data_IF_434612572932
#
_entry.id   IF_434612572932
#
_cell.length_a   1.000
_cell.length_b   1.000
_cell.length_c   1.000
_cell.angle_alpha   90.00
_cell.angle_beta   90.00
_cell.angle_gamma   90.00
#
_symmetry.space_group_name_H-M   'P 1'
#
loop_
_entity.id
_entity.type
_entity.pdbx_description
1 polymer ?
#
# COMPACT_ATOMS: atom_id res chain seq x y z
N UNK A 1 0.97 15.78 -26.08
CA UNK A 1 -0.07 16.00 -25.78
C UNK A 1 0.63 16.48 -24.10
N UNK A 2 -0.37 17.26 -23.58
CA UNK A 2 -0.15 18.08 -22.65
C UNK A 2 -0.57 17.34 -21.01
N UNK A 3 0.40 17.48 -19.97
CA UNK A 3 0.15 16.49 -18.90
C UNK A 3 0.02 17.30 -17.58
N UNK A 4 0.48 18.69 -18.10
CA UNK A 4 0.40 19.94 -16.78
C UNK A 4 -0.67 19.43 -15.80
N UNK A 5 -2.20 19.56 -16.50
CA UNK A 5 -3.16 19.00 -14.88
C UNK A 5 -2.79 17.54 -14.40
N UNK A 6 -2.30 16.70 -14.86
CA UNK A 6 -1.72 15.52 -14.34
C UNK A 6 -0.48 15.72 -13.07
N UNK A 7 0.40 16.70 -13.59
CA UNK A 7 1.79 16.89 -12.65
C UNK A 7 1.01 17.81 -11.58
N UNK A 8 0.48 18.59 -11.68
CA UNK A 8 -0.64 19.36 -10.83
C UNK A 8 -0.96 18.85 -9.59
N UNK A 9 -2.13 17.67 -10.46
CA UNK A 9 -2.84 16.91 -9.24
C UNK A 9 -1.73 15.66 -8.35
N UNK A 10 -0.53 15.32 -9.51
CA UNK A 10 0.26 14.46 -8.48
C UNK A 10 1.37 15.64 -7.43
N UNK A 11 1.66 16.50 -7.19
CA UNK A 11 2.09 17.50 -6.82
C UNK A 11 1.44 17.53 -5.90
N UNK A 12 0.48 18.16 -5.87
CA UNK A 12 -0.86 18.47 -4.86
C UNK A 12 -0.96 17.39 -3.53
N UNK A 13 -1.07 16.03 -3.92
CA UNK A 13 -1.48 14.73 -3.86
C UNK A 13 0.09 14.36 -2.94
N UNK A 14 1.00 14.62 -2.97
CA UNK A 14 2.53 13.71 -3.21
C UNK A 14 2.74 13.54 -1.71
N UNK A 15 2.45 14.60 -0.58
CA UNK A 15 2.61 14.90 0.94
C UNK A 15 1.85 13.21 1.44
N UNK A 16 0.22 13.59 1.13
CA UNK A 16 -0.58 12.48 1.77
C UNK A 16 -0.49 10.98 1.13
N UNK A 17 -0.06 11.33 -0.49
CA UNK A 17 0.60 9.92 -0.83
C UNK A 17 1.97 9.06 -0.12
N UNK A 18 3.21 9.89 0.34
CA UNK A 18 4.17 9.22 1.34
C UNK A 18 3.81 9.57 2.82
N UNK A 19 2.58 10.18 3.58
CA UNK A 19 2.14 9.85 4.84
C UNK A 19 1.52 8.56 4.71
N UNK A 20 0.80 8.15 3.80
CA UNK A 20 0.05 6.58 3.38
C UNK A 20 1.04 5.60 3.65
N UNK A 21 1.72 5.95 2.39
CA UNK A 21 2.85 4.58 2.50
C UNK A 21 3.41 4.66 3.15
N UNK A 22 4.20 5.87 4.17
CA UNK A 22 5.18 5.28 5.65
C UNK A 22 4.32 4.49 6.14
N UNK A 23 2.80 4.95 6.85
CA UNK A 23 2.09 4.47 7.51
C UNK A 23 1.72 3.24 7.00
N UNK A 24 1.47 2.55 6.37
CA UNK A 24 1.42 0.85 5.34
C UNK A 24 3.20 0.73 5.87
N UNK A 25 3.78 1.12 5.47
CA UNK A 25 5.55 0.32 5.52
C UNK A 25 5.60 0.67 7.23
N UNK A 26 4.95 1.09 7.77
CA UNK A 26 5.49 1.03 9.41
C UNK A 26 4.75 -0.44 9.86
N UNK A 27 3.81 -1.11 8.64
CA UNK A 27 3.21 -2.52 9.73
C UNK A 27 4.31 -3.64 8.94
N UNK A 28 4.62 -4.22 9.95
CA UNK A 28 5.57 -5.37 9.50
C UNK A 28 4.56 -6.69 9.54
N UNK A 29 4.03 -6.40 8.22
CA UNK A 29 2.74 -7.39 7.44
C UNK A 29 3.72 -8.63 6.94
N UNK A 30 4.47 -9.49 7.67
CA UNK A 30 5.26 -10.44 7.41
C UNK A 30 4.21 -11.66 7.74
N UNK A 31 4.51 -12.95 6.87
CA UNK A 31 4.18 -13.87 7.09
C UNK A 31 4.01 -14.82 8.44
N UNK A 32 3.01 -15.11 9.59
CA UNK A 32 2.96 -15.36 11.07
C UNK A 32 3.27 -14.14 11.60
N UNK A 33 3.34 -12.77 11.38
CA UNK A 33 2.72 -11.93 12.22
C UNK A 33 1.33 -11.73 12.34
N UNK A 34 0.78 -12.01 12.98
CA UNK A 34 -0.68 -12.02 13.09
C UNK A 34 -1.24 -10.33 13.27
N UNK A 35 -0.43 -9.48 13.88
CA UNK A 35 -0.90 -8.38 14.51
C UNK A 35 -0.40 -7.40 13.41
N UNK A 36 0.74 -7.47 12.61
CA UNK A 36 1.63 -6.67 11.29
C UNK A 36 0.13 -6.92 10.24
N UNK A 37 -0.12 -7.79 10.17
CA UNK A 37 -1.03 -8.41 9.31
C UNK A 37 -2.45 -7.82 9.78
N UNK A 38 -3.09 -8.10 10.30
CA UNK A 38 -4.15 -7.29 10.77
C UNK A 38 -4.53 -5.87 10.70
N UNK A 39 -2.91 -5.33 10.98
CA UNK A 39 -2.85 -3.98 10.78
C UNK A 39 -2.99 -3.35 9.19
N UNK A 40 -2.26 -4.44 8.68
CA UNK A 40 -2.05 -3.88 7.28
C UNK A 40 -3.36 -4.04 6.42
N UNK A 41 -4.41 -5.13 6.47
CA UNK A 41 -5.57 -5.17 6.53
C UNK A 41 -6.62 -4.24 6.41
N UNK A 42 -6.75 -3.58 7.97
CA UNK A 42 -7.05 -2.42 8.07
C UNK A 42 -6.97 -0.98 7.68
N UNK A 43 -5.30 -1.12 7.41
CA UNK A 43 -4.59 0.31 6.58
C UNK A 43 -5.36 0.05 5.37
N UNK A 44 -5.12 -0.93 4.36
CA UNK A 44 -5.31 -1.02 3.43
C UNK A 44 -6.79 -1.07 3.07
N UNK A 45 -7.74 -1.77 3.58
CA UNK A 45 -9.41 -1.39 3.85
C UNK A 45 -9.43 0.00 3.65
N UNK A 46 -9.00 0.79 4.75
CA UNK A 46 -9.13 2.05 5.02
C UNK A 46 -8.76 3.03 3.89
N UNK A 47 -7.57 2.82 2.95
CA UNK A 47 -7.19 3.13 1.90
C UNK A 47 -8.45 3.12 0.91
N UNK A 48 -8.63 1.55 0.65
CA UNK A 48 -9.38 1.17 -0.57
C UNK A 48 -11.03 1.78 -0.33
N UNK A 49 -11.44 1.96 0.60
CA UNK A 49 -12.54 2.90 1.22
C UNK A 49 -12.59 4.50 0.88
N UNK A 50 -11.23 4.78 1.07
CA UNK A 50 -11.19 6.77 0.34
C UNK A 50 -11.17 6.78 -0.78
N UNK A 51 -10.56 5.67 -1.48
CA UNK A 51 -10.20 5.56 -2.84
C UNK A 51 -12.23 5.29 -3.63
N UNK A 52 -13.13 5.05 -2.48
CA UNK A 52 -14.55 5.19 -3.42
C UNK A 52 -14.90 3.79 -3.76
N UNK A 53 -14.13 2.65 -3.37
CA UNK A 53 -14.52 1.33 -3.86
C UNK A 53 -15.23 0.66 -2.95
N UNK A 54 -15.64 -0.16 -3.33
CA UNK A 54 -16.94 -0.80 -2.47
C UNK A 54 -15.76 -2.17 -2.45
N UNK A 55 -15.55 -2.22 -0.87
CA UNK A 55 -14.06 -2.87 -0.73
C UNK A 55 -14.67 -3.97 0.46
N UNK A 56 -14.44 -5.26 0.50
CA UNK A 56 -14.16 -6.44 1.23
C UNK A 56 -13.24 -7.20 1.51
N UNK A 57 -13.64 -7.59 2.67
CA UNK A 57 -12.02 -8.95 3.28
C UNK A 57 -12.69 -10.17 2.87
N UNK A 58 -12.18 -10.94 2.35
CA UNK A 58 -12.51 -12.75 1.63
C UNK A 58 -11.55 -13.54 2.35
N UNK A 59 -11.25 -13.96 3.38
CA UNK A 59 -11.03 -15.12 3.89
C UNK A 59 -11.16 -16.43 3.66
N UNK A 60 -10.47 -16.86 2.73
CA UNK A 60 -10.31 -18.42 1.56
C UNK A 60 -10.13 -19.03 2.61
N UNK A 61 -8.88 -18.83 3.45
CA UNK A 61 -8.36 -20.22 4.54
C UNK A 61 -7.95 -19.80 6.20
N UNK A 62 -8.78 -20.46 6.85
CA UNK A 62 -8.47 -19.72 8.61
C UNK A 62 -6.85 -19.29 8.57
N UNK A 63 -5.60 -20.39 8.07
CA UNK A 63 -4.20 -20.01 8.15
C UNK A 63 -3.37 -19.41 7.17
N UNK A 64 -4.57 -18.40 6.08
CA UNK A 64 -4.16 -17.74 5.18
C UNK A 64 -4.50 -16.15 5.76
N UNK A 65 -3.59 -14.97 5.50
CA UNK A 65 -4.12 -14.25 5.73
C UNK A 65 -4.62 -13.38 4.12
N UNK A 66 -5.85 -13.27 4.72
CA UNK A 66 -7.04 -12.84 4.16
C UNK A 66 -6.53 -11.83 2.72
N UNK A 67 -7.90 -11.74 1.65
CA UNK A 67 -7.63 -10.98 0.24
C UNK A 67 -8.39 -9.78 0.66
N UNK A 68 -8.31 -8.85 0.11
CA UNK A 68 -8.92 -7.79 -0.27
C UNK A 68 -9.32 -7.37 -1.35
N UNK A 69 -10.79 -7.19 -1.51
CA UNK A 69 -10.98 -7.45 -3.09
C UNK A 69 -11.75 -5.88 -2.85
N UNK A 70 -11.98 -5.15 -4.17
CA UNK A 70 -12.57 -3.76 -3.98
C UNK A 70 -13.26 -3.41 -5.00
N UNK A 71 -14.40 -3.01 -5.73
CA UNK A 71 -15.16 -2.43 -7.25
C UNK A 71 -15.25 -1.27 -7.46
N UNK A 72 -15.49 -0.69 -8.22
CA UNK A 72 -16.35 0.38 -8.53
C UNK A 72 -16.40 0.21 -10.13
N UNK A 73 -17.55 1.35 -10.32
CA UNK A 73 -18.17 1.15 -11.59
C UNK A 73 -18.83 -0.24 -12.06
N UNK A 74 -19.54 0.07 -12.90
CA UNK A 74 -20.35 -0.94 -13.90
C UNK A 74 -20.08 -1.72 -15.18
N UNK A 75 -19.40 -0.89 -15.84
CA UNK A 75 -18.97 -0.79 -17.17
C UNK A 75 -18.12 -1.68 -17.83
N UNK A 76 -17.84 -1.92 -19.08
CA UNK A 76 -16.96 -2.91 -19.68
C UNK A 76 -16.10 -1.98 -20.76
N UNK A 77 -14.82 -2.19 -20.65
CA UNK A 77 -14.05 -3.57 -20.08
C UNK A 77 -13.59 -3.18 -18.88
N UNK A 78 -13.49 -4.35 -17.70
CA UNK A 78 -13.15 -4.64 -16.95
C UNK A 78 -11.49 -4.59 -16.94
N UNK A 79 -11.10 -3.60 -15.90
CA UNK A 79 -9.86 -3.17 -15.35
C UNK A 79 -9.33 -4.31 -14.23
N UNK A 80 -8.98 -5.23 -14.35
CA UNK A 80 -8.31 -5.60 -12.92
C UNK A 80 -6.80 -5.29 -12.41
N UNK A 81 -7.03 -4.97 -11.14
CA UNK A 81 -5.75 -4.22 -10.64
C UNK A 81 -5.30 -5.41 -9.30
N UNK A 82 -3.80 -6.07 -9.46
CA UNK A 82 -3.60 -6.62 -8.34
C UNK A 82 -2.49 -6.24 -7.65
N UNK A 83 -2.20 -5.92 -6.35
CA UNK A 83 -1.12 -6.16 -5.55
C UNK A 83 -0.84 -7.23 -4.27
N UNK A 84 -0.50 -6.75 -3.20
CA UNK A 84 0.14 -7.83 -2.56
C UNK A 84 0.54 -6.75 -1.32
N UNK A 85 0.39 -7.11 0.31
CA UNK A 85 0.40 -5.96 1.16
C UNK A 85 1.54 -6.36 2.15
N UNK A 86 1.92 -8.25 2.14
CA UNK A 86 2.52 -8.45 3.08
C UNK A 86 3.83 -7.99 2.23
N UNK A 87 4.93 -8.90 3.59
CA UNK A 87 6.41 -8.47 3.11
C UNK A 87 7.37 -9.36 3.45
N UNK A 88 8.12 -9.32 3.08
CA UNK A 88 9.83 -10.32 3.88
C UNK A 88 10.24 -9.57 5.22
N UNK A 89 10.75 -10.72 5.84
CA UNK A 89 11.48 -10.50 6.83
C UNK A 89 12.60 -9.38 6.51
N UNK A 90 12.48 -8.55 7.72
CA UNK A 90 14.15 -8.18 7.54
C UNK A 90 14.84 -8.11 8.55
N UNK A 91 16.33 -8.48 8.43
CA UNK A 91 16.90 -8.77 9.15
C UNK A 91 17.66 -7.22 9.80
N UNK A 92 17.25 -6.75 10.76
CA UNK A 92 18.00 -5.01 11.03
C UNK A 92 19.79 -5.17 11.01
N UNK A 93 20.10 -6.29 10.84
CA UNK A 93 21.34 -6.94 10.74
C UNK A 93 22.06 -6.56 8.95
N UNK A 94 21.09 -6.46 8.38
CA UNK A 94 21.69 -6.23 6.85
C UNK A 94 22.06 -5.21 6.41
N UNK A 95 22.48 -4.47 7.03
CA UNK A 95 22.82 -3.27 6.05
C UNK A 95 22.31 -2.09 6.37
N UNK A 96 20.78 -1.88 7.11
CA UNK A 96 19.78 -1.13 7.20
C UNK A 96 20.15 0.09 8.10
N UNK A 97 20.12 1.28 7.08
CA UNK A 97 20.48 2.91 7.28
C UNK A 97 19.67 3.01 8.66
N UNK A 98 18.23 2.47 8.34
CA UNK A 98 17.26 3.35 9.67
C UNK A 98 17.00 1.45 9.64
N UNK A 99 16.04 1.24 10.78
CA UNK A 99 15.48 0.55 11.31
C UNK A 99 13.54 0.00 9.89
N UNK A 100 13.87 -1.36 9.81
CA UNK A 100 13.27 -1.41 7.89
C UNK A 100 11.71 -1.54 8.25
N UNK A 101 11.05 -1.05 9.68
CA UNK A 101 9.62 -0.72 9.69
C UNK A 101 9.51 0.44 10.20
N UNK A 102 10.48 1.15 10.22
CA UNK A 102 10.63 2.67 9.94
C UNK A 102 10.84 3.77 8.98
N UNK A 103 9.69 3.76 8.24
CA UNK A 103 10.49 4.21 6.85
C UNK A 103 10.78 5.90 7.12
N UNK A 104 11.81 6.31 6.16
CA UNK A 104 12.58 7.39 6.34
C UNK A 104 12.78 7.86 5.21
N UNK A 105 12.26 9.17 4.93
CA UNK A 105 12.86 10.15 3.92
C UNK A 105 14.21 10.62 4.05
N UNK A 106 15.11 10.54 2.87
CA UNK A 106 16.09 10.59 3.26
C UNK A 106 16.54 11.20 1.82
N UNK A 107 17.13 12.32 1.33
CA UNK A 107 17.33 12.80 -0.04
C UNK A 107 16.46 12.59 -1.05
N UNK A 108 15.33 13.04 -0.93
CA UNK A 108 14.07 12.95 -1.78
C UNK A 108 13.76 10.91 -1.57
N UNK A 109 14.16 10.46 -1.27
CA UNK A 109 14.20 8.66 -1.40
C UNK A 109 13.32 8.47 -0.14
N UNK A 110 12.22 7.28 -0.17
CA UNK A 110 12.17 6.92 1.45
C UNK A 110 12.26 5.40 1.30
N UNK A 111 13.03 5.49 2.46
CA UNK A 111 13.47 4.00 2.54
C UNK A 111 12.72 3.04 3.71
N UNK A 112 12.69 1.69 3.58
CA UNK A 112 11.82 0.63 4.24
C UNK A 112 11.44 -0.35 3.59
N UNK A 113 11.05 -1.42 4.25
CA UNK A 113 10.75 -3.02 4.04
C UNK A 113 9.24 -2.48 3.87
N UNK A 114 9.47 -3.13 2.10
CA UNK A 114 7.86 -3.00 1.40
C UNK A 114 7.80 -1.80 0.12
N UNK A 115 8.51 -0.84 0.61
CA UNK A 115 8.20 0.52 -0.41
C UNK A 115 8.40 0.35 -1.59
N UNK A 116 9.51 -0.40 -2.23
CA UNK A 116 9.25 -0.49 -3.39
C UNK A 116 8.38 -1.92 -3.92
N UNK A 117 8.09 -3.04 -3.06
CA UNK A 117 7.76 -4.25 -3.11
C UNK A 117 6.70 -4.81 -2.08
N UNK A 118 5.71 -4.41 -2.31
CA UNK A 118 5.20 -3.72 -3.25
C UNK A 118 3.74 -2.89 -3.10
N UNK A 119 4.06 -2.03 -1.66
CA UNK A 119 3.15 -0.94 -0.68
C UNK A 119 2.82 0.28 -1.73
N UNK A 120 4.32 0.54 -2.38
CA UNK A 120 3.87 1.82 -3.17
C UNK A 120 3.10 1.56 -4.54
N UNK A 121 3.35 0.37 -4.72
CA UNK A 121 2.36 0.34 -6.17
C UNK A 121 0.54 0.50 -5.78
N UNK A 122 0.80 -0.50 -4.78
CA UNK A 122 -0.73 -0.41 -3.70
C UNK A 122 -0.93 1.16 -3.55
N UNK A 123 -0.59 1.78 -3.03
CA UNK A 123 -1.04 3.05 -2.63
C UNK A 123 -1.26 4.09 -3.63
N UNK A 124 -0.52 3.92 -4.98
CA UNK A 124 -0.42 4.73 -5.78
C UNK A 124 -1.49 4.35 -7.09
N UNK A 125 -2.14 3.79 -6.84
CA UNK A 125 -3.00 2.67 -7.66
C UNK A 125 -4.19 3.20 -7.14
N UNK A 126 -4.40 2.99 -5.88
CA UNK A 126 -5.87 3.47 -5.31
C UNK A 126 -5.82 4.92 -5.38
N UNK A 127 -5.13 5.92 -5.07
CA UNK A 127 -4.91 6.85 -5.76
C UNK A 127 -4.96 7.75 -6.98
N UNK A 128 -4.82 6.11 -7.97
CA UNK A 128 -5.40 6.93 -9.30
C UNK A 128 -6.66 6.20 -9.62
N UNK A 129 -7.58 6.01 -8.66
CA UNK A 129 -8.63 5.24 -8.83
C UNK A 129 -9.49 6.52 -8.27
N UNK A 130 -9.25 6.96 -7.18
CA UNK A 130 -9.61 8.46 -6.47
C UNK A 130 -10.41 9.37 -7.48
#
# INVERSE_FOLDING_TARGET
>A
MDFSAFDAYVDAHADAAIRDLSALCALPSIQGNKEGIAGAVSAVMQLAQRAGLQAEIVALRPDLPPIITGEDGTGQPLLMVYNHYDVQPADPNEGWLSPPFTPTLRDGHLYGRGVADNKVNLVARLLAVE
#
